data_IF_525842755692
#
_entry.id   IF_525842755692
#
_cell.length_a   1.000
_cell.length_b   1.000
_cell.length_c   1.000
_cell.angle_alpha   90.00
_cell.angle_beta   90.00
_cell.angle_gamma   90.00
#
_symmetry.space_group_name_H-M   'P 1'
#
loop_
_entity.id
_entity.type
_entity.pdbx_description
1 polymer ?
#
# COMPACT_ATOMS: atom_id res chain seq x y z
N UNK A 1 -1.27 -18.04 -32.89
CA UNK A 1 0.35 -18.22 -32.51
C UNK A 1 0.36 -18.02 -30.99
N UNK A 2 1.01 -18.91 -30.12
CA UNK A 2 0.49 -19.05 -28.91
C UNK A 2 1.83 -18.80 -28.11
N UNK A 3 1.94 -17.34 -28.23
CA UNK A 3 3.42 -16.59 -27.31
C UNK A 3 3.60 -17.23 -26.24
N UNK A 4 3.08 -17.48 -25.39
CA UNK A 4 3.24 -18.80 -24.08
C UNK A 4 4.16 -19.46 -24.45
N UNK A 5 4.00 -20.57 -25.69
CA UNK A 5 4.90 -21.78 -26.27
C UNK A 5 6.26 -21.00 -26.95
N UNK A 6 6.15 -19.69 -27.17
CA UNK A 6 7.17 -19.77 -27.80
C UNK A 6 8.01 -18.70 -27.04
N UNK A 7 8.00 -18.80 -25.97
CA UNK A 7 8.55 -17.75 -24.75
C UNK A 7 9.58 -18.46 -23.77
N UNK A 8 10.18 -19.95 -24.33
CA UNK A 8 11.03 -21.00 -22.83
C UNK A 8 11.86 -19.61 -22.50
N UNK A 9 12.74 -18.65 -22.92
CA UNK A 9 14.25 -17.95 -22.31
C UNK A 9 12.95 -17.44 -20.82
N UNK A 10 11.92 -16.48 -21.50
CA UNK A 10 11.07 -15.51 -20.44
C UNK A 10 10.39 -16.82 -19.15
N UNK A 11 9.77 -17.55 -19.72
CA UNK A 11 9.56 -18.98 -18.57
C UNK A 11 10.96 -19.61 -17.72
N UNK A 12 11.95 -19.53 -18.32
CA UNK A 12 13.16 -19.92 -17.34
C UNK A 12 13.71 -19.01 -16.70
N UNK A 13 13.80 -18.35 -16.82
CA UNK A 13 14.30 -16.75 -16.29
C UNK A 13 13.15 -16.37 -14.94
N UNK A 14 11.80 -16.68 -15.31
CA UNK A 14 10.98 -15.95 -14.20
C UNK A 14 10.76 -17.42 -13.33
N UNK A 15 11.33 -18.87 -13.52
CA UNK A 15 11.30 -20.18 -13.06
C UNK A 15 12.59 -19.65 -11.80
N UNK A 16 13.66 -19.20 -12.49
CA UNK A 16 15.07 -18.77 -11.82
C UNK A 16 14.39 -18.30 -10.47
N UNK A 17 13.80 -17.52 -10.27
CA UNK A 17 13.28 -16.07 -9.67
C UNK A 17 12.48 -17.10 -8.01
N UNK A 18 13.55 -16.09 -7.09
CA UNK A 18 13.35 -16.60 -5.42
C UNK A 18 12.33 -15.86 -4.66
N UNK A 19 11.56 -16.28 -4.14
CA UNK A 19 10.82 -15.60 -3.31
C UNK A 19 11.50 -14.47 -2.19
N UNK A 20 11.29 -13.23 -2.47
CA UNK A 20 12.44 -12.35 -1.47
C UNK A 20 13.29 -11.78 -2.27
N UNK A 21 13.97 -12.45 -3.78
CA UNK A 21 14.99 -11.71 -3.76
C UNK A 21 14.49 -10.24 -4.40
N UNK A 22 15.43 -9.08 -4.28
CA UNK A 22 15.66 -7.69 -4.89
C UNK A 22 16.13 -8.02 -6.67
N UNK A 23 15.03 -7.74 -7.01
CA UNK A 23 15.48 -7.10 -8.39
C UNK A 23 15.35 -5.93 -8.86
N UNK A 24 16.13 -5.47 -9.85
CA UNK A 24 16.44 -4.14 -10.84
C UNK A 24 15.90 -3.84 -11.74
N UNK A 25 15.70 -2.60 -12.25
CA UNK A 25 15.09 -2.49 -13.37
C UNK A 25 14.47 -0.70 -13.33
N UNK A 26 13.96 -1.13 -14.82
CA UNK A 26 13.95 0.41 -14.75
C UNK A 26 12.33 0.44 -15.60
N UNK A 27 12.12 1.63 -15.07
CA UNK A 27 10.30 1.92 -15.41
C UNK A 27 9.67 1.95 -17.07
N UNK A 28 9.95 1.46 -17.32
CA UNK A 28 9.17 1.46 -18.65
C UNK A 28 7.39 2.28 -19.12
N UNK A 29 6.53 2.09 -18.51
CA UNK A 29 5.18 2.26 -18.68
C UNK A 29 4.55 2.31 -17.01
N UNK A 30 3.61 3.43 -16.77
CA UNK A 30 2.75 3.83 -16.08
C UNK A 30 1.38 3.70 -16.09
N UNK A 31 0.80 2.59 -15.43
CA UNK A 31 -0.67 2.77 -16.18
C UNK A 31 -1.60 2.45 -15.01
N UNK A 32 -3.11 2.80 -15.44
CA UNK A 32 -3.91 3.24 -14.08
C UNK A 32 -3.77 1.55 -12.88
N UNK A 33 -3.73 0.84 -13.45
CA UNK A 33 -3.82 -0.54 -13.07
C UNK A 33 -1.81 -1.15 -12.20
N UNK A 34 -1.15 -0.01 -12.68
CA UNK A 34 0.23 -0.33 -12.19
C UNK A 34 1.40 0.06 -12.86
N UNK A 35 2.79 -0.65 -13.13
CA UNK A 35 3.54 -0.31 -13.28
C UNK A 35 5.00 -1.22 -13.71
N UNK A 36 4.91 -1.28 -15.13
CA UNK A 36 5.94 -2.01 -16.30
C UNK A 36 7.39 -1.54 -15.65
N UNK A 37 8.33 -2.81 -15.22
CA UNK A 37 9.59 -2.51 -15.14
C UNK A 37 10.53 -3.71 -15.95
N UNK A 38 11.32 -2.96 -17.17
CA UNK A 38 11.97 -3.94 -17.75
C UNK A 38 13.09 -4.07 -16.74
N UNK A 39 13.15 -5.55 -16.56
CA UNK A 39 13.81 -6.14 -15.44
C UNK A 39 15.73 -6.04 -16.38
N UNK A 40 16.64 -6.10 -15.56
CA UNK A 40 18.34 -5.79 -16.00
C UNK A 40 18.73 -7.25 -16.72
N UNK A 41 18.04 -8.56 -15.67
CA UNK A 41 18.68 -9.78 -16.18
C UNK A 41 17.64 -10.40 -16.50
N UNK A 42 15.94 -9.69 -17.05
CA UNK A 42 15.43 -10.30 -17.25
C UNK A 42 15.32 -10.07 -19.17
N UNK A 43 14.69 -11.18 -19.73
CA UNK A 43 14.65 -11.13 -21.40
C UNK A 43 13.35 -9.91 -21.43
N UNK A 44 13.16 -9.43 -22.22
CA UNK A 44 12.01 -8.39 -23.08
C UNK A 44 11.02 -9.59 -23.17
N UNK A 45 9.96 -8.80 -22.83
CA UNK A 45 8.45 -9.54 -22.82
C UNK A 45 8.40 -9.06 -24.30
N UNK A 46 7.22 -10.49 -24.54
CA UNK A 46 6.73 -10.72 -26.04
C UNK A 46 5.30 -9.34 -26.27
N UNK A 47 4.65 -9.49 -25.13
CA UNK A 47 3.44 -8.29 -25.29
C UNK A 47 3.26 -6.61 -24.39
N UNK A 48 4.33 -6.75 -23.00
CA UNK A 48 4.16 -6.16 -22.56
C UNK A 48 5.52 -4.74 -22.57
N UNK A 49 5.41 -3.81 -21.80
CA UNK A 49 7.15 -3.19 -22.12
C UNK A 49 7.69 -3.34 -21.09
N UNK A 50 7.65 -4.39 -20.59
CA UNK A 50 8.18 -5.00 -19.19
C UNK A 50 8.10 -6.38 -18.75
N UNK A 51 9.31 -7.42 -17.95
CA UNK A 51 8.75 -8.56 -17.63
C UNK A 51 8.43 -8.19 -16.40
N UNK A 52 9.05 -6.94 -15.48
CA UNK A 52 8.87 -6.76 -14.28
C UNK A 52 7.59 -5.72 -13.69
N UNK A 53 6.33 -6.46 -13.06
CA UNK A 53 5.33 -5.42 -13.14
C UNK A 53 4.72 -4.82 -11.16
N UNK A 54 4.59 -4.21 -11.59
CA UNK A 54 4.21 -3.41 -9.93
C UNK A 54 2.95 -3.11 -9.77
N UNK A 55 1.98 -3.86 -8.87
CA UNK A 55 0.71 -3.33 -8.61
C UNK A 55 0.74 -2.00 -7.94
N UNK A 56 -0.47 -1.06 -8.12
CA UNK A 56 -0.75 0.01 -7.45
C UNK A 56 -0.42 0.03 -5.73
N UNK A 57 -0.87 -0.78 -5.19
CA UNK A 57 -0.51 -1.37 -3.33
C UNK A 57 0.73 -1.50 -3.01
N UNK A 58 1.79 -1.79 -4.14
CA UNK A 58 2.79 -2.53 -3.83
C UNK A 58 3.85 -0.85 -4.56
N UNK A 59 3.47 -0.27 -4.89
CA UNK A 59 4.10 0.88 -5.16
C UNK A 59 4.91 1.78 -3.59
N UNK A 60 3.99 2.42 -2.55
CA UNK A 60 4.10 2.95 -1.28
C UNK A 60 3.53 2.16 -0.06
N UNK A 61 3.95 2.50 0.59
CA UNK A 61 3.18 2.36 2.21
C UNK A 61 2.20 3.93 2.20
N UNK A 62 2.95 4.81 1.83
CA UNK A 62 1.87 5.95 1.75
C UNK A 62 1.23 6.16 0.90
N UNK A 63 0.22 6.86 1.42
CA UNK A 63 -1.27 7.13 -0.07
C UNK A 63 -0.89 8.21 -1.16
N UNK A 64 -1.15 7.93 -1.86
CA UNK A 64 -1.04 8.73 -3.60
C UNK A 64 -2.08 8.17 -3.99
N UNK A 65 -2.48 9.68 -4.94
CA UNK A 65 -3.39 9.85 -5.96
C UNK A 65 -3.09 9.27 -7.38
N UNK A 66 -1.99 9.13 -7.49
CA UNK A 66 -1.48 8.15 -9.14
C UNK A 66 0.26 7.72 -9.17
N UNK A 67 0.23 7.08 -9.42
CA UNK A 67 1.65 6.03 -9.63
C UNK A 67 2.60 7.28 -10.20
N UNK A 68 2.28 7.92 -10.92
CA UNK A 68 3.21 8.86 -11.52
C UNK A 68 3.85 9.88 -10.33
N UNK A 69 2.93 9.86 -9.02
CA UNK A 69 3.33 10.78 -8.17
C UNK A 69 4.79 9.70 -7.44
N UNK A 70 4.78 8.62 -7.61
CA UNK A 70 5.52 7.53 -6.86
C UNK A 70 6.78 7.52 -7.47
N UNK A 71 6.81 6.96 -8.77
CA UNK A 71 7.74 6.54 -9.68
C UNK A 71 7.49 7.45 -10.87
N UNK A 72 8.30 7.56 -12.12
CA UNK A 72 8.26 7.62 -13.05
C UNK A 72 8.85 7.09 -14.61
N UNK A 73 8.37 6.93 -15.50
CA UNK A 73 9.34 6.15 -16.87
C UNK A 73 11.08 6.51 -16.89
N UNK A 74 11.39 5.51 -17.14
CA UNK A 74 12.52 5.87 -17.20
C UNK A 74 13.79 5.57 -15.60
N UNK A 75 12.55 5.84 -14.64
CA UNK A 75 13.07 5.87 -13.29
C UNK A 75 13.73 4.44 -13.06
N UNK A 76 15.31 4.27 -12.52
CA UNK A 76 15.41 3.37 -11.62
C UNK A 76 14.67 2.47 -10.58
N UNK A 77 14.78 1.23 -10.61
CA UNK A 77 14.20 0.98 -9.30
C UNK A 77 14.57 -0.75 -8.43
N UNK A 78 14.15 -0.32 -7.56
CA UNK A 78 14.55 -1.83 -7.04
C UNK A 78 13.46 -2.17 -6.11
N UNK A 79 13.04 -3.94 -6.42
CA UNK A 79 12.22 -4.07 -5.76
C UNK A 79 11.81 -5.50 -5.41
N UNK A 80 11.49 -6.03 -4.28
CA UNK A 80 11.56 -7.31 -3.98
C UNK A 80 10.43 -8.67 -5.09
N UNK A 81 10.91 -9.19 -5.36
CA UNK A 81 10.24 -10.44 -5.56
C UNK A 81 9.29 -11.45 -4.86
N UNK A 82 7.96 -11.12 -5.59
CA UNK A 82 6.66 -11.66 -4.82
C UNK A 82 6.08 -12.89 -5.34
N UNK A 83 5.95 -13.02 -6.85
CA UNK A 83 5.74 -14.11 -7.27
C UNK A 83 5.64 -13.54 -8.58
N UNK A 84 5.43 -15.06 -9.82
CA UNK A 84 5.35 -14.13 -10.59
C UNK A 84 3.67 -14.76 -11.01
N UNK A 85 3.26 -14.09 -12.40
CA UNK A 85 2.02 -14.57 -12.62
C UNK A 85 1.82 -15.20 -14.04
N UNK A 86 1.40 -16.19 -14.31
CA UNK A 86 1.81 -17.50 -15.09
C UNK A 86 0.47 -17.34 -16.15
N UNK A 87 -0.52 -16.41 -16.24
CA UNK A 87 -1.33 -16.24 -17.07
C UNK A 87 -0.52 -14.40 -17.79
N UNK A 88 -0.07 -13.79 -17.55
CA UNK A 88 0.67 -12.75 -17.93
C UNK A 88 2.64 -12.92 -18.23
N UNK A 89 2.77 -13.85 -17.81
CA UNK A 89 4.20 -14.55 -17.01
C UNK A 89 4.99 -13.10 -16.84
N UNK A 90 4.57 -12.27 -15.56
CA UNK A 90 5.28 -11.16 -14.93
C UNK A 90 6.06 -11.22 -14.09
N UNK A 91 6.84 -10.72 -13.78
CA UNK A 91 7.48 -11.25 -12.35
C UNK A 91 6.52 -9.84 -11.52
N UNK A 92 5.85 -10.04 -10.34
CA UNK A 92 5.73 -8.68 -9.64
C UNK A 92 6.41 -8.71 -8.77
N UNK A 93 6.36 -7.17 -8.51
CA UNK A 93 7.35 -6.97 -7.39
C UNK A 93 6.68 -5.69 -6.54
N UNK A 94 7.37 -5.59 -5.46
CA UNK A 94 6.97 -4.48 -4.23
C UNK A 94 8.07 -3.62 -4.04
N UNK A 95 8.02 -2.03 -4.41
CA UNK A 95 8.35 -0.99 -4.08
C UNK A 95 8.26 -0.94 -2.39
N UNK A 96 7.34 -1.20 -1.95
CA UNK A 96 6.97 -0.73 -0.56
C UNK A 96 7.99 -1.63 0.33
N UNK A 97 8.39 -2.99 -0.03
CA UNK A 97 8.59 -3.73 0.45
C UNK A 97 10.31 -3.44 1.03
N UNK A 98 11.09 -2.42 -0.55
CA UNK A 98 12.52 -1.93 -0.07
C UNK A 98 12.22 -0.94 1.10
N UNK A 99 11.29 -0.07 2.19
CA UNK A 99 11.32 0.65 2.44
C UNK A 99 9.99 0.45 3.88
N UNK A 100 10.87 1.18 5.01
CA UNK A 100 10.48 1.02 6.35
C UNK A 100 8.93 1.04 6.46
N UNK A 101 8.61 0.29 7.04
CA UNK A 101 6.50 -0.08 6.99
C UNK A 101 6.54 1.17 8.53
N UNK A 102 5.68 2.18 7.81
CA UNK A 102 5.39 3.35 8.58
C UNK A 102 4.30 3.12 10.29
N UNK A 103 3.44 1.99 9.59
CA UNK A 103 2.55 1.26 11.04
C UNK A 103 3.58 0.32 11.64
N UNK A 104 4.46 -0.32 11.55
CA UNK A 104 4.66 -0.89 12.49
C UNK A 104 5.55 -0.08 12.73
N UNK A 105 6.31 0.67 12.89
CA UNK A 105 6.92 1.44 13.18
C UNK A 105 6.18 2.35 14.78
N UNK A 106 5.14 2.87 14.00
CA UNK A 106 3.81 3.40 14.89
C UNK A 106 3.20 2.25 16.00
N UNK A 107 3.09 1.39 15.49
CA UNK A 107 2.58 -0.15 16.90
C UNK A 107 3.43 -0.57 17.92
N UNK A 108 4.43 -0.06 17.26
CA UNK A 108 5.57 -0.32 18.45
C UNK A 108 5.64 0.28 19.53
N UNK A 109 5.21 1.84 19.21
CA UNK A 109 5.34 3.20 19.86
C UNK A 109 4.04 3.18 20.54
N UNK A 110 3.34 2.65 19.99
CA UNK A 110 1.84 2.99 20.39
C UNK A 110 1.06 2.04 21.75
N UNK A 111 0.56 2.74 22.27
CA UNK A 111 -0.93 1.67 23.41
C UNK A 111 -1.97 2.04 23.26
N UNK A 112 -2.98 1.20 23.66
CA UNK A 112 -4.54 1.27 24.12
C UNK A 112 -4.38 2.34 24.74
N UNK A 113 -4.95 3.55 25.07
CA UNK A 113 -5.33 4.54 25.55
C UNK A 113 -4.37 5.74 25.25
N UNK A 114 -3.95 5.84 24.08
CA UNK A 114 -3.16 6.90 23.75
C UNK A 114 -3.88 7.87 23.18
N UNK A 115 -3.90 9.19 23.85
CA UNK A 115 -4.42 10.04 22.84
C UNK A 115 -3.48 10.68 21.44
N UNK A 116 -4.50 10.99 20.50
CA UNK A 116 -3.73 11.47 19.20
C UNK A 116 -4.69 12.82 18.68
N UNK A 117 -3.88 13.54 17.92
CA UNK A 117 -4.56 14.76 17.18
C UNK A 117 -4.31 14.19 15.69
N UNK A 118 -5.73 13.69 15.23
CA UNK A 118 -5.62 13.49 13.95
C UNK A 118 -6.76 14.18 13.08
N UNK A 119 -6.66 14.00 11.89
CA UNK A 119 -7.85 14.65 10.78
C UNK A 119 -8.30 13.76 10.36
N UNK A 120 -9.99 14.02 9.50
CA UNK A 120 -10.85 12.86 8.88
C UNK A 120 -10.44 12.72 7.89
N UNK A 121 -9.77 11.56 7.16
CA UNK A 121 -9.65 11.10 5.69
C UNK A 121 -10.64 11.10 4.59
N UNK A 122 -11.46 10.22 5.01
CA UNK A 122 -12.62 9.53 4.85
C UNK A 122 -13.74 9.08 5.71
N UNK A 123 -14.97 9.08 5.40
CA UNK A 123 -16.19 8.84 5.49
C UNK A 123 -16.87 7.10 4.71
N UNK A 124 -17.10 6.39 5.39
CA UNK A 124 -17.62 4.94 4.91
C UNK A 124 -19.09 4.81 5.79
N UNK A 125 -19.67 3.74 5.24
CA UNK A 125 -21.01 3.38 5.64
C UNK A 125 -20.50 2.50 7.06
N UNK A 126 -19.40 2.32 7.50
CA UNK A 126 -19.50 1.61 8.44
C UNK A 126 -18.39 2.34 9.48
N UNK A 127 -17.93 3.56 9.36
CA UNK A 127 -17.07 4.67 10.25
C UNK A 127 -16.43 5.65 9.75
N UNK A 128 -15.43 6.04 10.42
CA UNK A 128 -15.11 7.29 9.91
C UNK A 128 -13.35 7.11 9.93
N UNK A 129 -12.75 7.24 9.13
CA UNK A 129 -11.22 7.32 9.10
C UNK A 129 -10.51 8.42 9.36
N UNK A 130 -9.59 8.34 10.40
CA UNK A 130 -9.27 9.47 10.83
C UNK A 130 -7.23 9.03 10.55
N UNK A 131 -6.60 10.15 9.72
CA UNK A 131 -5.35 9.94 9.82
C UNK A 131 -4.57 10.69 11.33
N UNK A 132 -3.74 10.07 11.95
CA UNK A 132 -3.15 10.48 13.17
C UNK A 132 -1.59 10.59 12.84
N UNK A 133 -1.24 10.06 11.92
CA UNK A 133 0.64 9.93 11.83
C UNK A 133 0.15 10.03 9.94
N UNK A 134 1.48 10.23 9.66
CA UNK A 134 2.27 9.89 8.05
C UNK A 134 1.55 8.53 7.92
N UNK A 135 0.94 8.17 6.84
CA UNK A 135 0.61 7.33 6.38
C UNK A 135 -0.07 6.17 7.42
N UNK A 136 -0.43 6.67 8.86
CA UNK A 136 -1.13 6.03 9.43
C UNK A 136 -2.49 6.37 9.36
N UNK A 137 -3.41 5.88 9.32
CA UNK A 137 -4.91 6.44 9.63
C UNK A 137 -5.52 5.09 10.13
N UNK A 138 -6.57 5.22 11.62
CA UNK A 138 -7.79 4.59 12.51
C UNK A 138 -8.98 4.75 11.96
N UNK A 139 -9.39 3.60 12.53
CA UNK A 139 -11.00 3.58 12.17
C UNK A 139 -11.47 3.86 13.71
N UNK A 140 -12.65 4.92 13.25
CA UNK A 140 -13.37 5.11 14.33
C UNK A 140 -14.92 4.12 13.83
N UNK A 141 -15.06 3.33 14.76
CA UNK A 141 -16.48 2.32 13.87
C UNK A 141 -17.75 2.92 14.13
N UNK A 142 -18.93 2.75 13.19
CA UNK A 142 -19.77 4.07 13.57
C UNK A 142 -20.74 3.26 14.58
N UNK A 143 -20.82 2.38 15.45
CA UNK A 143 -21.00 1.72 16.55
C UNK A 143 -20.35 2.15 17.83
N UNK A 144 -19.22 2.97 17.63
CA UNK A 144 -18.31 3.42 18.70
C UNK A 144 -19.11 4.82 19.75
N UNK A 145 -19.68 4.32 20.52
CA UNK A 145 -20.70 5.08 21.59
C UNK A 145 -19.86 6.78 21.46
N UNK A 146 -19.01 7.34 21.11
CA UNK A 146 -18.21 8.63 20.73
C UNK A 146 -18.89 9.14 19.55
N UNK A 147 -19.15 8.68 18.66
CA UNK A 147 -19.68 9.02 17.55
C UNK A 147 -21.17 8.93 17.72
N UNK A 148 -21.80 9.99 17.92
CA UNK A 148 -22.61 10.28 18.26
C UNK A 148 -23.79 10.40 15.93
N UNK A 149 -25.18 10.15 16.70
CA UNK A 149 -25.80 10.35 15.43
C UNK A 149 -25.98 11.81 14.60
N UNK A 150 -25.77 12.95 15.67
CA UNK A 150 -26.01 14.51 15.49
C UNK A 150 -24.68 14.63 15.63
N UNK A 151 -23.57 13.77 15.65
CA UNK A 151 -22.02 13.96 15.28
C UNK A 151 -21.84 14.67 13.53
N UNK A 152 -22.46 15.79 13.03
CA UNK A 152 -21.78 15.94 11.45
C UNK A 152 -20.06 15.68 11.29
N UNK A 153 -19.67 15.14 11.08
CA UNK A 153 -18.26 14.82 11.20
C UNK A 153 -17.90 15.22 9.31
N UNK A 154 -17.10 15.68 9.06
CA UNK A 154 -16.34 15.93 7.06
C UNK A 154 -15.10 16.07 7.52
N UNK A 155 -15.03 15.50 6.06
CA UNK A 155 -13.45 14.86 5.57
C UNK A 155 -12.68 16.68 5.55
N UNK A 156 -11.84 15.99 6.34
CA UNK A 156 -10.57 17.64 6.72
C UNK A 156 -10.56 17.97 7.88
N UNK A 157 -11.85 17.68 9.35
CA UNK A 157 -12.14 18.48 10.69
C UNK A 157 -11.00 17.27 11.38
N UNK A 158 -10.71 18.26 11.89
CA UNK A 158 -9.50 18.31 13.24
C UNK A 158 -10.32 17.37 14.19
N UNK A 159 -10.06 16.19 14.41
CA UNK A 159 -10.44 15.35 16.04
C UNK A 159 -9.50 15.04 17.20
N UNK A 160 -9.59 14.69 18.41
CA UNK A 160 -9.12 14.61 19.28
C UNK A 160 -9.61 12.99 19.43
N UNK A 161 -8.73 11.96 19.47
CA UNK A 161 -9.13 10.51 19.70
C UNK A 161 -8.41 10.04 20.05
N UNK A 162 -8.72 8.66 20.77
CA UNK A 162 -7.93 7.64 21.62
C UNK A 162 -7.95 6.25 21.02
N UNK A 163 -6.74 5.80 21.23
CA UNK A 163 -5.99 4.35 20.52
C UNK A 163 -7.04 3.12 21.25
N UNK A 164 -8.35 2.37 20.67
CA UNK A 164 -8.86 1.59 21.84
C UNK A 164 -8.16 0.39 21.07
N UNK A 165 -7.34 0.04 19.96
CA UNK A 165 -7.19 -1.50 19.22
C UNK A 165 -5.83 -1.03 18.73
N UNK A 166 -4.98 -1.89 18.50
CA UNK A 166 -4.15 -2.33 17.60
C UNK A 166 -3.75 -3.38 16.97
N UNK A 167 -4.08 -3.75 16.24
CA UNK A 167 -3.67 -4.88 15.30
C UNK A 167 -2.25 -4.82 14.30
N UNK A 168 -1.37 -5.47 15.08
CA UNK A 168 -0.03 -5.79 14.11
C UNK A 168 0.02 -6.53 12.92
N UNK A 169 -1.11 -7.53 13.16
CA UNK A 169 -1.01 -8.61 12.05
C UNK A 169 -1.84 -8.25 11.01
N UNK A 170 -2.88 -7.45 10.83
CA UNK A 170 -3.47 -6.97 9.85
C UNK A 170 -3.50 -5.42 9.98
N UNK A 171 -2.58 -5.05 10.45
CA UNK A 171 -2.75 -3.06 9.98
C UNK A 171 -3.60 -2.34 10.40
N UNK A 172 -4.03 -2.47 11.50
CA UNK A 172 -5.65 -2.03 12.22
C UNK A 172 -5.35 -1.15 12.72
N UNK A 173 -5.94 -0.10 13.17
CA UNK A 173 -5.78 0.51 14.44
C UNK A 173 -7.51 1.42 14.41
N UNK A 174 -7.71 1.00 15.38
CA UNK A 174 -9.08 1.51 16.26
C UNK A 174 -9.26 2.26 17.12
N UNK A 175 -10.08 3.13 16.72
CA UNK A 175 -10.20 5.07 17.58
C UNK A 175 -11.17 4.84 18.10
N UNK A 176 -11.79 5.75 19.34
CA UNK A 176 -12.69 6.73 19.73
C UNK A 176 -12.30 7.72 19.78
N UNK A 177 -13.63 8.39 19.38
CA UNK A 177 -13.63 9.92 19.90
C UNK A 177 -13.04 9.99 21.04
N UNK A 178 -12.54 11.18 21.62
CA UNK A 178 -12.52 11.72 22.96
C UNK A 178 -13.27 12.75 23.28
N UNK A 179 -14.06 12.52 23.58
CA UNK A 179 -15.41 13.27 24.34
C UNK A 179 -14.50 14.55 25.01
N UNK A 180 -14.68 15.38 25.08
CA UNK A 180 -14.70 16.62 25.85
C UNK A 180 -15.60 16.34 26.83
N UNK A 181 -15.30 15.99 28.10
CA UNK A 181 -15.92 15.53 29.19
C UNK A 181 -16.46 17.39 30.06
N UNK A 182 -17.76 17.13 29.57
CA UNK A 182 -18.38 18.62 30.56
C UNK A 182 -18.20 18.27 32.07
N UNK A 183 -17.54 18.68 32.59
CA UNK A 183 -17.27 19.11 33.74
C UNK A 183 -19.12 19.85 34.21
#
# INVERSE_FOLDING_TARGET
MDWRAESAELWAFLGSLRLGEILSGTVTAIESFGVFVALDDGPPHPLYPGVGFITIPELSWRRFEAASGVVQVGQRVSGEFLQFDTWNAEARLSLRAMQPDPFRAFAECTTVGRELHGHVTKLVPFGVFVQVADGIEGLIHRRDPTLTPDDVVQIGDDVMVVVTHVDREKRQLLLSRQTTGQL
#
